data_IF_259211361985
#
_entry.id   IF_259211361985
#
_cell.length_a   1.000
_cell.length_b   1.000
_cell.length_c   1.000
_cell.angle_alpha   90.00
_cell.angle_beta   90.00
_cell.angle_gamma   90.00
#
_symmetry.space_group_name_H-M   'P 1'
#
loop_
_entity.id
_entity.type
_entity.pdbx_description
1 polymer ?
#
# COMPACT_ATOMS: atom_id res chain seq x y z
N UNK A 1 66.58 7.86 -9.76
CA UNK A 1 65.85 6.88 -9.25
C UNK A 1 64.28 7.37 -8.57
N UNK A 2 63.73 6.15 -8.70
CA UNK A 2 62.12 6.78 -8.73
C UNK A 2 61.52 6.61 -7.16
N UNK A 3 60.44 7.38 -7.10
CA UNK A 3 59.48 7.03 -6.13
C UNK A 3 59.76 7.76 -4.54
N UNK A 4 58.45 8.44 -3.96
CA UNK A 4 56.89 7.81 -4.78
C UNK A 4 56.29 9.08 -3.47
N UNK A 5 55.45 9.75 -3.99
CA UNK A 5 54.20 10.69 -2.75
C UNK A 5 52.99 9.48 -3.00
N UNK A 6 52.66 9.23 -1.65
CA UNK A 6 51.55 8.44 -1.43
C UNK A 6 50.48 9.45 -1.53
N UNK A 7 49.28 9.36 -2.57
CA UNK A 7 48.39 10.34 -2.57
C UNK A 7 47.16 9.07 -2.05
N UNK A 8 46.37 9.79 -1.34
CA UNK A 8 45.33 9.41 -0.45
C UNK A 8 43.63 9.50 -1.15
N UNK A 9 43.25 8.16 -2.17
CA UNK A 9 42.31 8.70 -3.09
C UNK A 9 41.02 8.64 -2.11
N UNK A 10 40.20 10.14 -1.63
CA UNK A 10 39.27 9.88 -1.35
C UNK A 10 38.44 9.37 -2.05
N UNK A 11 37.47 8.36 -1.76
CA UNK A 11 36.89 7.67 -2.60
C UNK A 11 35.13 8.78 -2.24
N UNK A 12 35.10 9.61 -3.65
CA UNK A 12 34.04 10.53 -3.88
C UNK A 12 32.43 9.10 -3.60
N UNK A 13 31.70 9.54 -2.59
CA UNK A 13 30.18 8.75 -2.55
C UNK A 13 29.76 9.41 -4.36
N UNK A 14 28.64 8.07 -4.82
CA UNK A 14 27.84 8.25 -5.79
C UNK A 14 27.00 9.63 -5.69
N UNK A 15 27.09 10.39 -6.38
CA UNK A 15 25.56 11.56 -6.22
C UNK A 15 25.24 11.25 -7.13
N UNK A 16 24.02 10.59 -6.61
CA UNK A 16 22.46 10.09 -7.34
C UNK A 16 22.35 11.52 -7.10
N UNK A 17 21.90 11.76 -8.90
CA UNK A 17 21.34 12.83 -9.96
C UNK A 17 20.00 12.73 -9.49
N UNK A 18 19.19 13.65 -8.68
CA UNK A 18 18.35 14.00 -9.06
C UNK A 18 17.28 13.38 -10.06
N UNK A 19 16.50 12.94 -10.06
CA UNK A 19 15.23 12.58 -10.61
C UNK A 19 14.72 13.54 -11.94
N UNK A 20 14.65 14.01 -12.97
CA UNK A 20 13.91 14.84 -13.94
C UNK A 20 13.01 15.75 -13.27
N UNK A 21 13.36 16.76 -13.41
CA UNK A 21 12.56 18.22 -13.12
C UNK A 21 11.33 18.31 -13.58
N UNK A 22 10.18 18.42 -13.03
CA UNK A 22 8.85 18.73 -12.79
C UNK A 22 8.73 20.04 -13.36
N UNK A 23 7.98 20.82 -14.56
CA UNK A 23 7.76 21.96 -14.91
C UNK A 23 7.65 23.29 -13.82
N UNK A 24 8.48 23.86 -14.01
CA UNK A 24 8.83 24.83 -12.90
C UNK A 24 7.67 25.52 -12.25
N UNK A 25 6.78 24.82 -10.96
CA UNK A 25 5.91 25.45 -10.62
C UNK A 25 6.19 26.44 -9.46
N UNK A 26 5.30 27.45 -8.64
CA UNK A 26 5.88 27.55 -7.69
C UNK A 26 5.49 26.49 -6.24
N UNK A 27 5.76 26.84 -5.02
CA UNK A 27 5.33 25.37 -4.08
C UNK A 27 6.08 25.93 -2.83
N UNK A 28 5.12 25.66 -1.96
CA UNK A 28 5.34 25.54 -0.36
C UNK A 28 5.92 24.65 0.31
N UNK A 29 6.09 23.77 -0.69
CA UNK A 29 6.86 22.59 -0.43
C UNK A 29 8.53 22.63 0.51
N UNK A 30 9.47 23.17 -0.54
CA UNK A 30 10.79 23.87 0.46
C UNK A 30 10.62 24.28 2.03
N UNK A 31 9.61 25.51 1.87
CA UNK A 31 9.02 25.95 3.34
C UNK A 31 8.59 24.52 4.61
N UNK A 32 7.88 23.73 4.00
CA UNK A 32 7.22 22.23 4.91
C UNK A 32 8.44 21.69 4.97
N UNK A 33 9.29 21.53 3.88
CA UNK A 33 10.41 20.46 4.51
C UNK A 33 11.89 21.33 5.37
N UNK A 34 11.72 22.35 5.43
CA UNK A 34 12.60 23.35 6.47
C UNK A 34 11.99 23.20 7.64
N UNK A 35 10.23 23.15 7.49
CA UNK A 35 9.81 23.61 8.86
C UNK A 35 9.98 22.02 9.52
N UNK A 36 9.84 21.39 8.94
CA UNK A 36 9.88 19.74 9.25
C UNK A 36 11.23 19.17 9.70
N UNK A 37 12.34 19.44 9.26
CA UNK A 37 13.37 19.26 10.12
C UNK A 37 14.14 20.01 10.90
N UNK A 38 13.62 21.50 11.03
CA UNK A 38 13.89 22.36 12.19
C UNK A 38 13.35 21.83 12.96
N UNK A 39 12.21 21.37 13.25
CA UNK A 39 11.12 21.12 14.33
C UNK A 39 10.82 19.69 14.85
N UNK A 40 10.56 18.76 13.73
CA UNK A 40 10.09 17.57 13.50
C UNK A 40 11.38 16.67 14.23
N UNK A 41 11.54 15.59 14.93
CA UNK A 41 12.27 14.21 15.15
C UNK A 41 11.96 13.39 15.44
N UNK A 42 12.49 12.30 14.62
CA UNK A 42 12.23 10.97 14.57
C UNK A 42 11.96 10.36 16.38
N UNK A 43 10.76 9.99 16.47
CA UNK A 43 10.73 9.23 18.10
C UNK A 43 10.60 7.87 18.25
N UNK A 44 11.14 7.37 17.25
CA UNK A 44 10.90 5.69 17.81
C UNK A 44 12.46 5.24 16.51
N UNK A 45 13.02 4.11 17.18
CA UNK A 45 14.38 3.23 16.66
C UNK A 45 15.61 4.27 16.70
N UNK A 46 16.17 3.37 15.58
CA UNK A 46 17.73 4.16 15.60
C UNK A 46 18.22 5.52 15.45
N UNK A 47 17.02 6.68 15.07
CA UNK A 47 16.98 7.29 14.19
C UNK A 47 16.26 8.49 15.37
N UNK A 48 16.19 7.61 16.84
CA UNK A 48 15.22 8.61 17.67
C UNK A 48 16.07 10.04 18.07
N UNK A 49 15.74 11.31 18.13
CA UNK A 49 16.03 12.42 18.46
C UNK A 49 16.92 13.05 17.16
N UNK A 50 16.82 12.30 16.01
CA UNK A 50 17.43 12.88 15.10
C UNK A 50 16.24 13.52 14.42
N UNK A 51 16.76 14.94 13.45
CA UNK A 51 15.12 15.81 12.40
C UNK A 51 14.89 14.71 11.65
N UNK A 52 13.65 15.19 11.43
CA UNK A 52 13.14 14.41 10.60
C UNK A 52 13.41 15.05 9.19
N UNK A 53 14.54 14.61 8.26
CA UNK A 53 14.69 14.67 6.94
C UNK A 53 13.92 13.94 6.09
N UNK A 54 13.19 14.80 5.02
CA UNK A 54 12.36 14.65 3.92
C UNK A 54 14.03 13.85 3.11
N UNK A 55 13.23 12.48 2.55
CA UNK A 55 14.03 11.45 1.50
C UNK A 55 13.49 12.65 -0.07
N UNK A 56 14.76 12.12 -1.08
CA UNK A 56 13.95 12.92 -2.05
C UNK A 56 12.79 12.41 -3.16
N UNK A 57 12.36 11.76 -2.87
CA UNK A 57 10.36 11.35 -2.98
C UNK A 57 9.55 12.22 -2.22
N UNK A 58 9.66 12.03 -1.29
CA UNK A 58 8.80 12.56 0.22
C UNK A 58 9.17 14.43 -0.10
N UNK A 59 10.47 14.84 -0.76
CA UNK A 59 10.47 16.31 -1.20
C UNK A 59 9.39 16.45 -2.26
N UNK A 60 9.42 15.52 -3.07
CA UNK A 60 9.06 15.49 -4.27
C UNK A 60 7.73 15.56 -4.65
N UNK A 61 6.98 14.78 -3.40
CA UNK A 61 5.67 14.56 -3.42
C UNK A 61 5.41 15.87 -2.42
N UNK A 62 5.92 16.09 -1.15
CA UNK A 62 5.50 17.43 -0.94
C UNK A 62 6.02 18.68 -1.49
N UNK A 63 6.46 19.08 -2.41
CA UNK A 63 6.90 19.84 -3.44
C UNK A 63 5.04 20.05 -4.15
N UNK A 64 5.55 18.61 -4.94
CA UNK A 64 3.78 18.69 -5.45
C UNK A 64 2.24 18.84 -4.83
N UNK A 65 2.01 18.27 -3.55
CA UNK A 65 1.00 18.44 -3.05
C UNK A 65 0.73 20.24 -2.13
N UNK A 66 1.95 20.73 -2.16
CA UNK A 66 2.12 22.55 -2.11
C UNK A 66 2.13 23.49 -3.07
N UNK A 67 2.04 22.88 -3.73
CA UNK A 67 1.66 23.85 -5.28
C UNK A 67 0.82 24.99 -5.74
N UNK A 68 1.47 26.26 -5.58
CA UNK A 68 0.35 26.97 -5.53
C UNK A 68 -0.18 27.30 -6.65
N UNK A 69 -1.19 28.03 -7.51
CA UNK A 69 -1.58 28.39 -7.97
C UNK A 69 -0.99 30.46 -8.52
N UNK A 70 -1.38 30.81 -9.32
CA UNK A 70 -1.07 32.12 -9.65
C UNK A 70 -1.44 33.58 -8.81
N UNK A 71 -1.91 33.15 -7.82
CA UNK A 71 -2.29 33.96 -6.99
C UNK A 71 -1.85 33.24 -5.57
N UNK A 72 -1.48 32.86 -5.47
CA UNK A 72 -0.17 31.86 -4.40
C UNK A 72 -1.09 31.13 -3.16
N UNK A 73 -2.12 30.41 -3.63
CA UNK A 73 -3.08 29.36 -3.17
C UNK A 73 -2.96 28.19 -3.66
N UNK A 74 -3.00 26.96 -2.65
CA UNK A 74 -2.41 25.94 -3.10
C UNK A 74 -3.75 25.20 -4.12
N UNK A 75 -3.22 24.47 -5.72
CA UNK A 75 -3.60 24.27 -6.28
C UNK A 75 -4.78 22.56 -5.63
N UNK A 76 -4.23 21.81 -4.83
CA UNK A 76 -4.74 20.85 -4.18
C UNK A 76 -5.11 20.93 -2.62
N UNK A 77 -6.54 20.56 -2.50
CA UNK A 77 -7.24 20.44 -1.63
C UNK A 77 -7.14 19.48 -1.03
N UNK A 78 -7.31 17.74 -1.90
CA UNK A 78 -7.46 16.88 -1.18
C UNK A 78 -6.03 16.12 -1.99
N UNK A 79 -5.40 14.81 -1.30
CA UNK A 79 -4.43 14.38 -1.33
C UNK A 79 -4.89 12.72 -1.15
N UNK A 80 -4.25 11.33 -2.22
CA UNK A 80 -4.46 10.38 -2.05
C UNK A 80 -2.40 9.95 -1.99
N UNK A 81 -2.06 9.51 -1.02
CA UNK A 81 -0.64 9.12 -1.05
C UNK A 81 -0.86 7.14 -0.77
N UNK A 82 -0.52 6.41 -1.68
CA UNK A 82 -0.76 5.41 -2.03
C UNK A 82 0.41 4.39 -1.72
N UNK A 83 1.29 3.97 -0.55
CA UNK A 83 2.53 2.91 -0.74
C UNK A 83 2.60 2.00 0.38
N UNK A 84 3.02 0.63 -0.11
CA UNK A 84 3.58 -0.18 1.00
C UNK A 84 3.86 -0.05 2.59
N UNK A 85 3.37 -0.65 3.28
CA UNK A 85 3.77 -0.32 4.56
C UNK A 85 5.39 -0.23 4.71
N UNK A 86 5.55 0.40 6.12
CA UNK A 86 7.03 0.86 6.56
C UNK A 86 7.49 2.11 5.67
N UNK A 87 6.93 2.57 4.48
CA UNK A 87 7.98 3.49 3.84
C UNK A 87 7.40 5.11 4.39
N UNK A 88 7.14 5.21 5.55
CA UNK A 88 6.95 6.43 6.63
C UNK A 88 6.04 6.95 6.59
N UNK A 89 5.14 6.66 5.89
CA UNK A 89 3.38 7.33 5.27
C UNK A 89 2.74 8.09 6.91
N UNK A 90 2.80 7.34 7.70
CA UNK A 90 2.06 7.65 9.07
C UNK A 90 3.28 8.93 9.82
N UNK A 91 4.36 8.74 9.41
CA UNK A 91 5.35 9.33 10.34
C UNK A 91 5.38 10.65 9.13
N UNK A 92 5.19 11.21 8.20
CA UNK A 92 4.72 12.11 6.83
C UNK A 92 3.84 12.87 7.88
N UNK A 93 2.55 12.22 7.38
CA UNK A 93 1.93 12.16 7.64
C UNK A 93 1.49 13.19 9.05
N UNK A 94 2.16 12.63 10.25
CA UNK A 94 2.21 13.25 11.48
C UNK A 94 3.33 14.33 11.46
N UNK A 95 4.06 14.78 10.95
CA UNK A 95 4.66 15.53 10.48
C UNK A 95 3.92 17.00 9.84
N UNK A 96 3.15 16.72 8.61
CA UNK A 96 2.13 17.55 7.71
C UNK A 96 1.49 17.84 8.49
N UNK A 97 1.08 17.46 9.36
CA UNK A 97 -0.32 17.34 10.53
C UNK A 97 -0.07 18.53 11.46
N UNK A 98 1.43 18.41 12.54
CA UNK A 98 1.83 19.27 13.00
C UNK A 98 2.20 20.53 12.20
N UNK A 99 2.56 20.45 10.73
CA UNK A 99 3.07 21.74 10.07
C UNK A 99 1.90 22.32 9.88
N UNK A 100 0.74 21.84 9.76
CA UNK A 100 -0.58 22.62 9.65
C UNK A 100 -1.39 22.72 10.90
N UNK A 101 -0.86 22.50 12.16
CA UNK A 101 -1.41 23.02 13.69
C UNK A 101 -0.70 24.16 13.64
N UNK A 102 0.32 24.43 13.37
CA UNK A 102 1.45 25.49 13.45
C UNK A 102 1.66 26.47 12.77
N UNK A 103 2.27 26.00 11.55
CA UNK A 103 2.93 27.13 11.01
C UNK A 103 2.67 27.11 9.02
N UNK A 104 1.28 27.08 8.72
CA UNK A 104 0.56 26.76 7.89
C UNK A 104 -0.25 28.08 7.76
N UNK A 105 0.14 28.77 8.30
CA UNK A 105 -0.79 30.05 8.06
C UNK A 105 -2.01 30.75 8.72
N UNK A 106 -2.86 29.49 8.89
CA UNK A 106 -3.88 29.23 8.96
C UNK A 106 -4.76 30.07 10.44
N UNK A 107 -5.66 30.48 10.69
CA UNK A 107 -5.65 31.33 12.01
C UNK A 107 -6.97 30.17 12.69
N UNK A 108 -6.62 29.19 13.81
CA UNK A 108 -7.40 29.00 15.22
C UNK A 108 -7.64 27.92 14.16
N UNK A 109 -6.70 26.78 13.29
CA UNK A 109 -6.67 25.76 12.94
C UNK A 109 -7.13 24.57 13.61
N UNK A 110 -8.17 23.81 13.31
CA UNK A 110 -8.81 22.42 13.28
C UNK A 110 -7.97 21.60 12.76
N UNK A 111 -7.22 20.57 13.29
CA UNK A 111 -6.44 18.94 12.92
C UNK A 111 -7.22 18.34 12.86
N UNK A 112 -7.81 17.26 12.28
CA UNK A 112 -8.52 15.97 12.41
C UNK A 112 -7.86 15.18 12.00
N UNK A 113 -7.75 13.79 12.68
CA UNK A 113 -6.98 12.72 12.81
C UNK A 113 -8.14 11.84 12.53
N UNK A 114 -8.20 10.83 11.67
CA UNK A 114 -8.98 9.63 11.62
C UNK A 114 -8.82 8.64 11.06
N UNK A 115 -9.20 7.33 11.25
CA UNK A 115 -9.06 5.55 10.63
C UNK A 115 -10.19 4.98 10.74
N UNK A 116 -10.04 3.79 10.06
CA UNK A 116 -11.47 2.92 10.21
C UNK A 116 -11.60 2.50 11.76
N UNK A 117 -10.71 2.36 12.89
CA UNK A 117 -10.61 2.30 14.35
C UNK A 117 -10.47 3.60 14.96
N UNK A 118 -10.45 3.93 15.83
CA UNK A 118 -9.98 4.83 17.23
C UNK A 118 -8.75 4.53 17.49
N UNK A 119 -8.46 3.01 18.07
CA UNK A 119 -6.83 2.38 18.01
C UNK A 119 -5.85 3.14 16.83
N UNK A 120 -6.61 2.78 15.56
CA UNK A 120 -5.44 3.10 14.76
C UNK A 120 -5.63 4.77 14.34
N UNK A 121 -7.11 5.31 14.58
CA UNK A 121 -6.26 6.68 14.23
C UNK A 121 -5.77 7.39 15.30
N UNK A 122 -5.29 6.78 16.45
CA UNK A 122 -4.31 7.19 17.75
C UNK A 122 -2.89 6.63 17.47
N UNK A 123 -2.76 6.26 16.01
CA UNK A 123 -1.96 6.23 15.34
C UNK A 123 -0.49 7.22 15.53
N UNK A 124 -1.23 8.04 14.32
CA UNK A 124 -0.93 9.21 13.74
C UNK A 124 -0.54 10.47 15.16
N UNK A 125 -1.50 10.62 16.01
CA UNK A 125 -2.38 11.25 16.93
C UNK A 125 -0.94 11.03 18.17
N UNK A 126 -0.57 9.50 18.55
CA UNK A 126 0.44 9.06 19.18
C UNK A 126 1.90 9.69 19.18
N UNK A 127 1.83 9.78 17.61
CA UNK A 127 3.39 10.20 16.61
C UNK A 127 3.80 11.64 16.72
N UNK A 128 2.73 12.27 16.80
CA UNK A 128 2.79 13.89 16.89
C UNK A 128 3.10 14.58 18.19
N UNK A 129 1.88 13.69 19.19
CA UNK A 129 2.22 13.86 20.58
C UNK A 129 4.01 13.38 21.33
N UNK A 130 4.27 12.59 20.69
CA UNK A 130 5.67 11.93 21.03
C UNK A 130 6.71 13.22 19.97
N UNK A 131 6.61 13.58 18.71
CA UNK A 131 7.46 14.37 18.36
C UNK A 131 6.89 15.68 19.32
N UNK A 132 6.09 16.46 20.03
CA UNK A 132 6.22 17.81 21.04
C UNK A 132 6.90 17.34 22.11
N UNK A 133 6.96 16.40 22.69
CA UNK A 133 7.20 15.76 23.78
C UNK A 133 8.91 15.51 23.70
N UNK A 134 9.04 14.90 22.47
CA UNK A 134 10.50 15.08 22.41
C UNK A 134 11.75 16.63 21.36
N UNK A 135 11.21 16.71 20.76
CA UNK A 135 11.50 18.56 20.22
C UNK A 135 11.46 19.69 21.24
N UNK A 136 12.46 19.92 21.97
CA UNK A 136 12.04 21.30 22.74
C UNK A 136 11.73 22.53 21.99
N UNK A 137 11.98 22.67 20.74
CA UNK A 137 11.53 23.86 20.06
C UNK A 137 9.96 23.62 19.84
N UNK A 138 9.57 22.02 19.17
CA UNK A 138 8.18 22.02 19.37
C UNK A 138 6.98 22.24 20.10
N UNK A 139 7.83 21.85 21.81
CA UNK A 139 7.02 21.56 23.01
C UNK A 139 6.83 23.54 23.51
N UNK A 140 7.96 23.93 22.77
CA UNK A 140 7.43 25.62 23.31
C UNK A 140 5.97 26.51 22.19
N UNK A 141 5.60 25.54 21.19
CA UNK A 141 4.63 25.39 20.27
C UNK A 141 3.29 25.11 20.66
N UNK A 142 3.47 23.65 21.18
CA UNK A 142 2.36 22.99 21.31
C UNK A 142 2.27 22.13 22.41
N UNK A 143 1.02 22.27 23.17
CA UNK A 143 1.05 21.96 24.32
C UNK A 143 0.01 20.25 24.40
N UNK A 144 0.69 19.17 24.29
CA UNK A 144 -0.37 18.11 24.71
C UNK A 144 -1.38 17.82 26.20
N UNK A 145 -2.69 17.68 25.88
CA UNK A 145 -3.62 17.51 26.59
C UNK A 145 -3.99 16.16 26.26
N UNK A 146 -4.73 15.86 27.50
CA UNK A 146 -5.26 14.21 27.36
C UNK A 146 -5.99 13.99 25.85
N UNK A 147 -6.64 14.50 25.53
CA UNK A 147 -7.40 13.97 24.16
C UNK A 147 -7.23 14.87 22.84
N UNK A 148 -6.33 16.11 22.71
CA UNK A 148 -6.02 16.89 21.96
C UNK A 148 -4.39 17.36 21.92
N UNK A 149 -4.23 18.21 21.21
CA UNK A 149 -2.91 18.97 21.00
C UNK A 149 -3.34 20.38 20.98
N UNK A 150 -2.77 21.17 21.31
CA UNK A 150 -3.31 22.98 21.34
C UNK A 150 -1.78 23.57 21.06
N UNK A 151 -2.32 24.89 20.09
CA UNK A 151 -1.31 25.41 19.69
C UNK A 151 -1.71 27.06 20.38
N UNK A 152 -1.48 27.51 21.77
CA UNK A 152 -1.87 28.81 22.25
C UNK A 152 -1.45 29.86 21.45
N UNK A 153 -0.92 30.11 20.41
CA UNK A 153 -0.19 31.18 19.80
C UNK A 153 -1.11 31.31 18.85
N UNK A 154 -1.97 30.33 18.36
CA UNK A 154 -2.55 30.71 16.80
C UNK A 154 -3.89 30.06 17.13
N UNK A 155 -4.65 29.46 18.48
CA UNK A 155 -5.47 28.80 19.20
C UNK A 155 -5.81 27.82 18.33
N UNK A 156 -5.00 26.81 18.00
CA UNK A 156 -5.19 25.73 16.83
C UNK A 156 -5.19 24.53 17.79
N UNK A 157 -6.11 23.32 17.45
CA UNK A 157 -6.16 22.32 18.11
C UNK A 157 -6.35 21.31 17.16
N UNK A 158 -5.12 20.33 17.41
CA UNK A 158 -5.45 18.58 17.01
C UNK A 158 -6.31 17.56 17.51
N UNK A 159 -7.23 16.48 17.20
CA UNK A 159 -7.18 16.04 17.76
C UNK A 159 -8.05 14.75 16.96
N UNK A 160 -8.22 13.34 17.46
CA UNK A 160 -8.68 12.05 16.69
C UNK A 160 -10.26 12.23 16.83
N UNK A 161 -10.75 11.73 15.89
CA UNK A 161 -11.97 11.54 15.33
C UNK A 161 -12.37 9.69 15.00
N UNK A 162 -12.93 9.40 15.73
CA UNK A 162 -13.66 7.88 15.42
C UNK A 162 -14.48 7.60 14.00
N UNK A 163 -14.22 6.71 13.61
CA UNK A 163 -15.22 6.27 12.38
C UNK A 163 -16.77 6.13 12.90
N UNK A 164 -17.01 5.70 13.80
CA UNK A 164 -18.29 5.85 14.56
C UNK A 164 -19.09 7.44 14.17
N UNK A 165 -18.17 8.97 14.42
CA UNK A 165 -18.18 9.58 14.42
C UNK A 165 -18.19 10.51 13.74
N UNK A 166 -18.89 10.21 11.97
CA UNK A 166 -19.33 11.02 11.06
C UNK A 166 -20.24 12.21 11.30
N UNK A 167 -21.22 11.71 12.29
CA UNK A 167 -22.07 12.43 13.31
C UNK A 167 -21.43 13.87 13.93
N UNK A 168 -20.15 13.45 14.79
CA UNK A 168 -19.53 13.94 15.32
C UNK A 168 -18.38 15.41 14.92
N UNK A 169 -18.29 14.95 13.31
CA UNK A 169 -17.50 16.29 12.36
C UNK A 169 -18.87 16.55 11.70
N UNK A 170 -19.67 16.37 11.38
CA UNK A 170 -21.30 16.94 10.92
C UNK A 170 -21.17 18.90 11.95
N UNK A 171 -20.54 19.75 11.54
CA UNK A 171 -20.85 21.16 12.39
C UNK A 171 -19.44 21.42 12.77
N UNK A 172 -18.45 20.75 12.38
CA UNK A 172 -16.78 21.25 12.41
C UNK A 172 -16.51 22.03 11.27
N UNK A 173 -15.28 22.24 11.30
CA UNK A 173 -14.92 23.27 10.33
C UNK A 173 -13.05 22.78 10.24
N UNK A 174 -12.21 21.44 9.70
CA UNK A 174 -11.55 21.39 9.41
C UNK A 174 -10.52 22.31 8.61
N UNK A 175 -9.28 22.55 9.01
CA UNK A 175 -8.03 22.97 8.54
C UNK A 175 -7.43 22.08 7.85
N UNK A 176 -7.37 20.94 8.60
CA UNK A 176 -6.55 20.30 7.82
C UNK A 176 -7.40 18.55 7.96
N UNK A 177 -7.32 17.12 7.48
CA UNK A 177 -7.98 16.39 7.92
C UNK A 177 -6.55 15.35 7.29
N UNK A 178 -6.24 14.17 8.11
CA UNK A 178 -5.65 12.88 7.74
C UNK A 178 -6.73 11.74 7.84
N UNK A 179 -6.98 11.22 6.75
CA UNK A 179 -7.32 9.63 6.80
C UNK A 179 -6.54 8.40 6.61
N UNK A 180 -5.81 7.55 7.75
CA UNK A 180 -5.13 6.68 7.57
C UNK A 180 -6.02 5.27 7.35
N UNK A 181 -5.05 4.62 6.71
CA UNK A 181 -5.61 3.00 6.10
C UNK A 181 -7.04 3.09 5.70
N UNK A 182 -7.38 3.85 4.67
CA UNK A 182 -8.33 4.02 3.86
C UNK A 182 -9.35 2.67 3.00
N UNK A 183 -7.85 1.90 3.07
CA UNK A 183 -8.06 0.65 2.94
C UNK A 183 -8.92 -0.35 3.51
N UNK A 184 -9.03 0.02 4.51
CA UNK A 184 -10.04 -0.49 5.65
C UNK A 184 -11.36 -0.07 5.79
N UNK A 185 -11.99 1.33 5.11
CA UNK A 185 -12.90 2.17 5.88
C UNK A 185 -14.19 1.16 4.94
N UNK A 186 -15.12 0.95 5.53
CA UNK A 186 -16.31 0.63 5.23
C UNK A 186 -17.33 1.16 4.04
N UNK A 187 -16.91 2.59 4.28
CA UNK A 187 -17.91 3.92 3.76
C UNK A 187 -16.94 5.01 3.42
N UNK A 188 -17.63 5.56 2.52
CA UNK A 188 -16.50 7.18 2.19
C UNK A 188 -17.65 7.95 3.27
N UNK A 189 -18.37 7.92 3.94
CA UNK A 189 -19.29 9.03 5.00
C UNK A 189 -17.92 9.78 5.94
N UNK A 190 -17.26 9.56 6.85
CA UNK A 190 -16.37 10.01 7.23
C UNK A 190 -15.19 10.79 6.71
N UNK A 191 -14.79 10.30 5.59
CA UNK A 191 -14.15 10.89 4.73
C UNK A 191 -14.23 12.09 4.05
N UNK A 192 -16.18 11.87 3.65
CA UNK A 192 -17.17 13.13 2.70
C UNK A 192 -16.95 14.51 3.78
N UNK A 193 -17.59 13.77 5.13
CA UNK A 193 -18.19 14.85 6.68
C UNK A 193 -16.66 15.50 6.40
N UNK A 194 -15.25 14.83 6.50
CA UNK A 194 -14.33 16.15 6.77
C UNK A 194 -13.78 17.11 5.80
N UNK A 195 -14.37 16.30 4.39
CA UNK A 195 -13.49 17.29 2.87
C UNK A 195 -15.26 18.12 2.91
N UNK A 196 -16.43 18.02 3.58
CA UNK A 196 -17.68 18.42 3.56
C UNK A 196 -17.63 20.24 4.01
N UNK A 197 -17.10 19.68 5.67
CA UNK A 197 -16.84 20.27 6.40
C UNK A 197 -15.87 21.23 6.13
N UNK A 198 -14.94 21.36 5.76
CA UNK A 198 -14.03 22.25 5.76
C UNK A 198 -14.00 23.40 4.39
N UNK A 199 -15.58 23.50 4.16
CA UNK A 199 -15.82 24.24 3.04
C UNK A 199 -15.95 26.01 3.51
N UNK A 200 -15.54 26.51 4.58
CA UNK A 200 -15.47 27.59 5.18
C UNK A 200 -14.20 27.86 4.98
N UNK A 201 -13.06 26.91 4.88
CA UNK A 201 -11.81 27.64 4.66
C UNK A 201 -11.50 27.76 3.81
N UNK A 202 -10.62 28.67 3.56
CA UNK A 202 -10.32 28.75 2.11
C UNK A 202 -8.94 28.04 1.66
N UNK A 203 -7.91 27.31 1.94
CA UNK A 203 -7.46 26.39 1.71
C UNK A 203 -7.11 25.09 2.43
N UNK A 204 -8.12 24.49 2.46
CA UNK A 204 -8.34 23.28 3.64
C UNK A 204 -7.30 21.76 2.81
N UNK A 205 -6.71 21.28 3.62
CA UNK A 205 -5.92 19.80 2.82
C UNK A 205 -6.40 18.59 3.70
N UNK A 206 -6.93 18.05 2.95
CA UNK A 206 -7.30 16.65 3.21
C UNK A 206 -6.03 15.37 2.33
N UNK A 207 -5.80 14.70 3.61
CA UNK A 207 -4.63 13.86 3.49
C UNK A 207 -5.35 12.27 3.48
N UNK A 208 -5.12 11.84 2.85
CA UNK A 208 -5.86 10.23 2.48
C UNK A 208 -4.40 9.47 2.32
N UNK A 209 -3.98 8.49 3.47
CA UNK A 209 -2.72 7.86 3.09
C UNK A 209 -3.42 6.50 3.34
N UNK A 210 -3.05 5.25 2.58
CA UNK A 210 -3.17 3.94 2.38
C UNK A 210 -1.83 3.22 2.04
N UNK A 211 -2.30 1.88 2.55
CA UNK A 211 -1.65 0.80 1.80
C UNK A 211 -2.99 0.28 0.77
N UNK A 212 -2.86 -0.45 -0.66
CA UNK A 212 -4.04 -0.74 -1.52
C UNK A 212 -4.26 -2.04 -0.64
N UNK A 213 -5.58 -2.01 -0.79
CA UNK A 213 -6.72 -3.17 -0.16
C UNK A 213 -6.68 -4.88 -0.85
N UNK A 214 -7.62 -5.24 -0.49
CA UNK A 214 -7.67 -6.65 -1.23
C UNK A 214 -9.48 -6.64 -1.98
N UNK A 215 -10.53 -5.16 -1.24
CA UNK A 215 -11.91 -5.32 -2.36
C UNK A 215 -11.27 -4.27 -3.13
N UNK A 216 -11.31 -4.21 -4.54
CA UNK A 216 -11.82 -3.30 -5.76
C UNK A 216 -12.98 -2.73 -5.51
N UNK A 217 -14.19 -3.14 -5.29
CA UNK A 217 -14.96 -2.39 -4.71
C UNK A 217 -15.31 -1.66 -3.86
N UNK A 218 -14.21 -1.78 -2.62
CA UNK A 218 -13.85 -0.75 -1.93
C UNK A 218 -13.85 1.17 -1.84
N UNK A 219 -14.12 1.85 -1.10
CA UNK A 219 -13.60 3.36 -0.86
C UNK A 219 -12.28 3.65 -1.57
N UNK A 220 -11.79 2.89 -0.89
CA UNK A 220 -10.08 3.04 -2.09
C UNK A 220 -10.44 2.69 -2.91
N UNK A 221 -10.69 1.13 -3.46
CA UNK A 221 -10.58 0.76 -4.39
C UNK A 221 -11.64 1.76 -5.84
N UNK A 222 -12.38 2.20 -5.66
CA UNK A 222 -13.08 3.32 -6.55
C UNK A 222 -12.33 4.89 -6.37
N UNK A 223 -11.55 4.93 -5.80
CA UNK A 223 -10.57 6.34 -5.83
C UNK A 223 -9.59 5.62 -6.41
N UNK A 224 -8.72 4.34 -6.27
CA UNK A 224 -7.93 4.34 -7.02
C UNK A 224 -7.96 3.95 -8.92
N UNK A 225 -9.27 3.41 -9.04
CA UNK A 225 -10.02 3.63 -10.26
C UNK A 225 -10.54 4.75 -10.71
N UNK A 226 -10.48 5.72 -10.38
CA UNK A 226 -10.19 7.29 -10.71
C UNK A 226 -9.40 7.68 -11.40
N UNK A 227 -8.29 7.52 -10.55
CA UNK A 227 -7.01 7.83 -11.28
C UNK A 227 -6.46 7.34 -12.15
N UNK A 228 -6.91 5.89 -12.83
CA UNK A 228 -6.57 5.56 -14.45
C UNK A 228 -7.71 5.73 -15.21
N UNK A 229 -8.63 6.68 -14.54
CA UNK A 229 -9.59 7.47 -15.46
C UNK A 229 -9.45 8.55 -16.07
N UNK A 230 -8.91 9.48 -15.13
CA UNK A 230 -7.90 10.54 -15.61
C UNK A 230 -7.26 10.35 -16.90
N UNK A 231 -7.62 11.30 -17.71
CA UNK A 231 -7.15 12.11 -19.35
C UNK A 231 -5.56 11.33 -19.04
N UNK A 232 -4.62 11.18 -19.57
CA UNK A 232 -3.64 10.56 -19.88
C UNK A 232 -2.67 11.83 -19.57
N UNK A 233 -3.12 13.07 -20.17
CA UNK A 233 -2.60 14.27 -19.52
C UNK A 233 -2.17 14.80 -18.57
N UNK A 234 -3.60 14.16 -17.37
CA UNK A 234 -3.72 14.63 -15.93
C UNK A 234 -2.58 13.58 -14.96
N UNK A 235 -2.14 11.90 -16.20
CA UNK A 235 -1.17 11.31 -15.69
C UNK A 235 -0.07 10.90 -16.17
N UNK A 236 1.25 11.15 -14.88
CA UNK A 236 2.36 11.02 -15.08
C UNK A 236 2.66 9.69 -14.15
N UNK A 237 3.41 8.64 -15.39
CA UNK A 237 4.40 7.78 -14.44
C UNK A 237 5.61 7.51 -14.28
N UNK A 238 6.39 7.61 -13.54
CA UNK A 238 7.51 8.02 -13.32
C UNK A 238 8.19 6.03 -12.57
N UNK A 239 9.52 5.76 -12.42
CA UNK A 239 9.83 5.19 -11.72
C UNK A 239 9.92 3.69 -12.23
N UNK A 240 9.88 3.97 -13.61
CA UNK A 240 9.49 2.45 -14.55
C UNK A 240 8.27 1.96 -14.65
N UNK A 241 7.33 2.69 -14.11
CA UNK A 241 5.82 2.59 -14.14
C UNK A 241 6.13 2.16 -12.57
N UNK A 242 6.60 2.32 -11.49
CA UNK A 242 5.89 2.35 -10.18
C UNK A 242 5.48 3.50 -9.39
N UNK A 243 5.93 4.51 -10.12
CA UNK A 243 5.06 5.14 -9.39
C UNK A 243 3.94 6.45 -10.48
N UNK A 244 2.66 6.08 -10.00
CA UNK A 244 1.52 6.80 -11.14
C UNK A 244 1.24 8.24 -10.29
N UNK A 245 1.32 9.51 -10.82
CA UNK A 245 0.71 10.77 -10.35
C UNK A 245 -0.35 11.00 -11.33
N UNK A 246 -1.35 11.52 -10.56
CA UNK A 246 -2.41 11.79 -10.63
C UNK A 246 -3.03 13.65 -10.80
N UNK A 247 -3.15 14.27 -11.66
CA UNK A 247 -3.14 15.79 -11.35
C UNK A 247 -4.94 16.41 -11.58
N UNK A 248 -5.51 15.76 -10.61
CA UNK A 248 -7.08 16.54 -11.14
C UNK A 248 -7.41 17.95 -10.48
N UNK A 249 -6.39 18.80 -11.86
CA UNK A 249 -6.28 20.60 -10.78
C UNK A 249 -7.84 20.77 -11.23
N UNK A 250 -8.87 20.17 -11.47
CA UNK A 250 -10.57 20.93 -11.50
C UNK A 250 -11.40 20.14 -9.74
N UNK A 251 -10.41 18.79 -9.75
CA UNK A 251 -11.23 18.78 -8.68
C UNK A 251 -10.20 19.24 -7.09
N UNK A 252 -8.82 19.65 -7.68
CA UNK A 252 -8.03 19.73 -6.38
C UNK A 252 -7.79 18.61 -5.78
N UNK A 253 -7.29 17.52 -6.85
CA UNK A 253 -6.98 16.30 -6.27
C UNK A 253 -5.79 15.75 -6.54
N UNK A 254 -4.74 15.42 -6.01
CA UNK A 254 -3.40 14.94 -5.65
C UNK A 254 -3.70 13.20 -6.04
N UNK A 255 -3.06 12.61 -6.48
CA UNK A 255 -3.04 11.08 -6.57
C UNK A 255 -1.44 10.45 -6.59
N UNK A 256 -0.62 10.23 -5.90
CA UNK A 256 0.38 9.87 -5.26
C UNK A 256 0.57 8.26 -4.93
N UNK A 257 0.94 7.40 -6.13
CA UNK A 257 0.34 5.94 -5.98
C UNK A 257 1.96 5.12 -6.49
N UNK A 258 2.28 4.46 -5.41
CA UNK A 258 3.65 3.95 -5.48
C UNK A 258 3.07 2.41 -5.52
N UNK A 259 3.55 1.32 -6.06
CA UNK A 259 2.78 0.20 -6.63
C UNK A 259 3.10 -0.19 -7.90
N UNK A 260 3.13 -2.20 -8.32
CA UNK A 260 3.58 -2.37 -9.36
C UNK A 260 2.76 -1.69 -10.55
N UNK A 261 3.25 -2.05 -11.79
CA UNK A 261 2.58 -0.96 -13.31
C UNK A 261 1.13 -2.15 -13.47
N UNK A 262 0.20 -1.71 -13.86
CA UNK A 262 -0.99 -2.28 -13.85
C UNK A 262 -1.69 -1.89 -14.97
N UNK A 263 -2.66 -2.47 -15.83
CA UNK A 263 -3.20 -2.79 -16.73
C UNK A 263 -4.82 -2.42 -15.97
N UNK A 264 -5.23 -1.15 -16.39
CA UNK A 264 -6.43 -0.75 -15.30
C UNK A 264 -7.78 -1.10 -16.22
N UNK A 265 -7.73 -1.58 -17.10
CA UNK A 265 -8.82 -2.22 -17.44
C UNK A 265 -9.06 -3.94 -17.38
N UNK A 266 -8.15 -4.64 -17.00
CA UNK A 266 -8.73 -5.57 -16.37
C UNK A 266 -7.70 -6.05 -15.12
N UNK A 267 -6.74 -5.31 -14.42
CA UNK A 267 -6.14 -5.07 -13.24
C UNK A 267 -5.07 -6.12 -13.03
N UNK A 268 -4.55 -6.54 -14.09
CA UNK A 268 -3.73 -7.52 -14.51
C UNK A 268 -1.84 -6.02 -14.16
N UNK A 269 -1.16 -7.15 -13.07
CA UNK A 269 0.44 -6.62 -13.52
C UNK A 269 0.75 -6.94 -14.29
N UNK A 270 1.68 -5.84 -14.87
CA UNK A 270 2.70 -6.28 -16.22
C UNK A 270 4.12 -6.49 -16.15
N UNK A 271 4.13 -6.91 -14.58
CA UNK A 271 5.34 -7.70 -13.97
C UNK A 271 5.02 -8.88 -12.98
N UNK A 272 6.05 -9.63 -12.54
CA UNK A 272 6.18 -10.75 -12.11
C UNK A 272 6.42 -9.97 -10.28
N UNK A 273 4.85 -10.13 -9.99
CA UNK A 273 5.00 -9.98 -8.69
C UNK A 273 5.79 -10.70 -7.36
N UNK A 274 6.11 -11.69 -7.97
CA UNK A 274 7.40 -12.47 -7.11
C UNK A 274 9.15 -12.79 -7.55
N UNK A 275 8.51 -11.56 -8.32
CA UNK A 275 10.24 -11.01 -8.69
C UNK A 275 11.03 -9.87 -7.39
N UNK A 276 12.21 -10.28 -6.87
CA UNK A 276 12.89 -9.05 -5.85
C UNK A 276 13.23 -7.80 -5.88
N UNK A 277 13.35 -7.91 -7.54
CA UNK A 277 13.63 -6.73 -7.99
C UNK A 277 12.30 -5.54 -8.38
N UNK A 278 11.03 -5.92 -8.25
CA UNK A 278 9.62 -5.65 -8.33
C UNK A 278 9.55 -5.06 -6.88
N UNK A 279 9.81 -5.50 -5.74
CA UNK A 279 9.38 -5.05 -4.44
C UNK A 279 10.31 -4.21 -4.45
N UNK A 280 11.59 -3.87 -4.64
CA UNK A 280 12.65 -2.60 -4.18
C UNK A 280 11.82 -1.56 -5.11
N UNK A 281 11.39 -1.93 -6.25
CA UNK A 281 10.60 -0.44 -7.02
C UNK A 281 9.64 0.10 -6.39
N UNK A 282 9.27 -0.69 -5.96
CA UNK A 282 7.55 0.10 -5.02
C UNK A 282 7.41 0.40 -4.47
N UNK A 283 9.09 0.67 -3.58
CA UNK A 283 9.18 0.89 -2.20
C UNK A 283 10.33 1.94 -2.39
N UNK A 284 10.11 3.25 -2.28
CA UNK A 284 10.69 4.56 -2.69
C UNK A 284 11.63 4.87 -1.54
N UNK A 285 11.15 4.56 -0.19
CA UNK A 285 12.39 5.04 1.22
C UNK A 285 13.49 3.86 0.71
N UNK A 286 14.55 4.70 1.78
CA UNK A 286 16.56 4.27 1.43
C UNK A 286 16.54 3.13 2.47
N UNK A 287 16.02 3.26 3.36
CA UNK A 287 15.93 2.03 4.45
C UNK A 287 14.80 0.85 4.40
N UNK A 288 14.11 0.86 3.24
CA UNK A 288 13.65 -0.72 2.82
C UNK A 288 14.67 -1.46 1.94
N UNK A 289 15.57 -2.30 2.63
CA UNK A 289 16.27 -3.24 1.86
C UNK A 289 15.60 -4.18 1.06
N UNK A 290 16.28 -4.61 0.12
CA UNK A 290 16.35 -6.27 -0.36
C UNK A 290 15.57 -7.22 0.43
N UNK A 291 17.24 -7.50 1.52
CA UNK A 291 17.03 -7.87 2.85
C UNK A 291 16.12 -8.14 3.49
N UNK A 292 15.11 -6.80 4.18
CA UNK A 292 14.44 -6.99 4.67
C UNK A 292 12.63 -7.41 4.12
N UNK A 293 12.88 -7.03 2.66
CA UNK A 293 11.95 -7.80 1.35
C UNK A 293 11.36 -9.12 1.70
N UNK A 294 13.03 -9.71 0.90
CA UNK A 294 13.05 -11.14 1.01
C UNK A 294 12.94 -12.02 2.36
N UNK A 295 13.57 -11.36 3.70
CA UNK A 295 13.04 -12.09 5.06
C UNK A 295 11.41 -11.62 5.29
N UNK A 296 10.72 -10.93 4.92
CA UNK A 296 9.32 -11.02 4.72
C UNK A 296 7.91 -11.47 3.99
N UNK A 297 9.24 -12.04 2.96
CA UNK A 297 8.23 -12.87 1.78
C UNK A 297 8.64 -14.25 2.45
N UNK A 298 10.02 -14.47 2.70
CA UNK A 298 10.25 -16.11 3.65
C UNK A 298 9.45 -16.17 4.47
N UNK A 299 8.66 -15.31 5.33
CA UNK A 299 8.18 -15.77 6.57
C UNK A 299 6.58 -16.18 6.38
N UNK A 300 7.31 -17.49 7.14
CA UNK A 300 5.83 -18.46 7.02
C UNK A 300 4.72 -18.09 7.74
N UNK A 301 4.77 -16.75 8.35
CA UNK A 301 3.59 -15.82 8.93
C UNK A 301 3.14 -15.11 7.88
N UNK A 302 3.73 -15.00 6.94
CA UNK A 302 3.20 -13.59 5.86
C UNK A 302 2.64 -14.69 4.47
N UNK A 303 1.41 -14.75 4.06
CA UNK A 303 0.60 -15.24 3.23
C UNK A 303 1.28 -14.63 1.99
N UNK A 304 1.48 -14.86 0.97
CA UNK A 304 2.02 -14.12 -0.48
C UNK A 304 1.14 -13.00 -0.60
N UNK A 305 0.04 -12.99 -0.66
CA UNK A 305 -1.33 -11.97 -0.88
C UNK A 305 -0.85 -10.64 0.08
N UNK A 306 -0.84 -11.43 1.04
CA UNK A 306 -0.28 -10.17 2.27
C UNK A 306 1.14 -9.74 2.26
N UNK A 307 1.78 -10.65 1.86
CA UNK A 307 3.38 -9.68 1.06
C UNK A 307 2.80 -8.98 0.02
N UNK A 308 2.21 -9.00 -1.11
CA UNK A 308 1.91 -8.62 -2.72
C UNK A 308 1.35 -7.10 -1.64
N UNK A 309 0.45 -7.90 -1.09
CA UNK A 309 -0.10 -6.34 -0.60
C UNK A 309 -0.02 -5.36 0.42
N UNK A 310 1.03 -5.61 1.34
CA UNK A 310 1.70 -4.93 2.56
C UNK A 310 2.70 -4.26 1.91
N UNK A 311 3.80 -5.05 1.40
CA UNK A 311 5.15 -5.14 1.32
C UNK A 311 5.48 -4.23 -0.46
N UNK A 312 4.16 -4.88 -1.39
CA UNK A 312 4.71 -4.82 -2.85
C UNK A 312 3.73 -3.26 -3.42
N UNK A 313 2.35 -3.39 -2.44
CA UNK A 313 1.15 -2.17 -2.87
C UNK A 313 0.64 -2.76 -4.00
N UNK A 314 -0.01 -4.23 -4.13
CA UNK A 314 -0.20 -4.51 -5.02
C UNK A 314 -1.95 -5.39 -4.87
N UNK A 315 -2.66 -5.06 -5.18
CA UNK A 315 -4.08 -5.59 -4.80
C UNK A 315 -3.98 -6.98 -4.99
N UNK A 316 -4.06 -7.92 -4.27
CA UNK A 316 -4.27 -9.00 -4.11
C UNK A 316 -5.48 -9.29 -3.90
N UNK A 317 -5.95 -10.48 -4.89
CA UNK A 317 -7.34 -11.09 -4.16
C UNK A 317 -7.19 -11.80 -3.45
N UNK A 318 -8.33 -11.83 -2.06
CA UNK A 318 -8.16 -12.82 -0.77
C UNK A 318 -8.32 -14.07 -1.14
N UNK A 319 -6.77 -14.79 -1.33
CA UNK A 319 -6.49 -16.45 -1.89
C UNK A 319 -6.76 -16.80 -0.42
N UNK A 320 -8.19 -17.71 -0.22
CA UNK A 320 -8.48 -18.79 0.60
C UNK A 320 -7.86 -19.67 0.28
N UNK A 321 -6.20 -20.15 0.22
CA UNK A 321 -6.07 -21.38 0.01
C UNK A 321 -6.38 -22.31 1.03
N UNK A 322 -6.69 -23.53 0.38
CA UNK A 322 -7.52 -24.09 1.60
C UNK A 322 -5.87 -25.19 1.94
N UNK A 323 -5.18 -24.95 0.39
CA UNK A 323 -3.46 -25.62 0.96
C UNK A 323 -2.10 -24.81 1.01
N UNK A 324 -1.65 -24.54 2.21
CA UNK A 324 -0.47 -23.86 2.04
C UNK A 324 0.79 -23.60 1.65
N UNK A 325 1.16 -22.94 0.62
CA UNK A 325 2.43 -22.77 0.18
C UNK A 325 3.15 -23.82 0.27
N UNK A 326 3.93 -24.72 -0.66
CA UNK A 326 4.82 -25.58 -0.56
C UNK A 326 4.48 -27.28 0.27
N UNK A 327 3.23 -27.14 0.99
CA UNK A 327 2.33 -28.11 1.62
C UNK A 327 2.27 -29.16 0.66
N UNK A 328 2.05 -29.02 -0.40
CA UNK A 328 1.84 -29.90 -1.93
C UNK A 328 3.57 -30.77 -2.18
N UNK A 329 4.26 -29.57 -2.28
CA UNK A 329 6.29 -30.30 -2.49
C UNK A 329 6.29 -30.88 -1.80
N UNK A 330 6.13 -30.87 -0.14
CA UNK A 330 6.96 -30.90 1.18
C UNK A 330 5.98 -32.36 1.27
N UNK A 331 4.94 -32.51 0.99
CA UNK A 331 3.98 -33.94 1.02
C UNK A 331 4.58 -34.99 0.23
N UNK A 332 5.11 -34.33 -1.02
CA UNK A 332 5.37 -35.34 -1.75
C UNK A 332 6.49 -36.40 -1.77
N UNK A 333 5.38 -37.72 -1.48
CA UNK A 333 6.94 -39.12 -1.96
C UNK A 333 7.09 -39.64 -3.22
N UNK A 334 7.70 -40.12 -3.51
CA UNK A 334 8.39 -41.04 -4.39
C UNK A 334 6.81 -41.37 -5.31
N UNK A 335 6.83 -41.61 -6.47
CA UNK A 335 5.63 -42.46 -7.22
C UNK A 335 5.79 -43.56 -6.81
N UNK A 336 4.48 -44.18 -5.99
CA UNK A 336 4.04 -45.33 -5.87
C UNK A 336 2.52 -45.86 -6.85
N UNK A 337 2.95 -46.92 -7.76
CA UNK A 337 1.86 -47.27 -8.47
C UNK A 337 0.98 -47.53 -7.37
N UNK A 338 -0.26 -47.45 -7.99
CA UNK A 338 -1.89 -48.04 -7.53
C UNK A 338 -2.05 -49.64 -8.08
N UNK A 339 -1.99 -50.75 -7.16
CA UNK A 339 -1.90 -52.05 -7.53
C UNK A 339 -3.25 -52.48 -7.88
N UNK A 340 -3.74 -53.62 -8.86
CA UNK A 340 -4.56 -54.28 -9.21
C UNK A 340 -5.09 -54.54 -7.84
N UNK A 341 -6.35 -54.79 -7.80
CA UNK A 341 -7.21 -54.99 -6.71
C UNK A 341 -7.24 -54.11 -5.54
N UNK A 342 -6.66 -53.37 -5.58
CA UNK A 342 -6.46 -51.96 -4.14
C UNK A 342 -7.83 -51.85 -4.16
N UNK A 343 -8.37 -51.59 -3.38
CA UNK A 343 -9.33 -50.53 -2.80
C UNK A 343 -9.04 -48.72 -2.98
N UNK A 344 -9.91 -47.98 -3.80
CA UNK A 344 -9.54 -46.74 -4.76
C UNK A 344 -11.18 -45.64 -4.25
N UNK A 345 -10.35 -44.64 -4.10
CA UNK A 345 -11.65 -43.64 -3.74
C UNK A 345 -11.52 -42.72 -5.51
N UNK A 346 -12.84 -43.00 -6.20
CA UNK A 346 -12.64 -42.04 -7.09
C UNK A 346 -13.48 -40.75 -7.07
N UNK A 347 -12.53 -39.77 -7.99
CA UNK A 347 -13.27 -38.32 -7.78
C UNK A 347 -13.42 -38.35 -9.46
N UNK A 348 -14.82 -37.53 -9.97
CA UNK A 348 -14.90 -37.30 -11.39
C UNK A 348 -15.11 -35.86 -11.01
N UNK A 349 -14.34 -34.87 -12.12
CA UNK A 349 -15.01 -33.25 -12.54
C UNK A 349 -15.11 -33.32 -13.96
N UNK A 350 -16.32 -32.81 -14.42
CA UNK A 350 -16.85 -32.82 -15.64
C UNK A 350 -17.13 -31.59 -16.08
N UNK A 351 -16.12 -31.17 -16.55
CA UNK A 351 -16.25 -29.44 -18.35
C UNK A 351 -16.87 -30.28 -19.06
N UNK A 352 -18.31 -29.61 -19.09
CA UNK A 352 -19.05 -29.78 -20.42
C UNK A 352 -18.89 -29.41 -21.67
N UNK A 353 -18.22 -28.09 -21.54
CA UNK A 353 -18.33 -27.09 -22.78
C UNK A 353 -16.62 -26.34 -23.18
N UNK A 354 -16.30 -25.97 -22.12
CA UNK A 354 -14.93 -25.17 -21.81
C UNK A 354 -13.95 -25.56 -21.24
N UNK A 355 -14.29 -25.96 -20.59
CA UNK A 355 -13.48 -26.59 -18.87
C UNK A 355 -12.83 -27.94 -18.86
N UNK A 356 -11.76 -28.71 -18.34
CA UNK A 356 -11.18 -29.80 -18.93
C UNK A 356 -12.04 -30.64 -17.71
N UNK A 357 -12.03 -32.34 -17.96
CA UNK A 357 -12.64 -32.56 -17.76
C UNK A 357 -11.57 -33.58 -16.66
N UNK A 358 -11.79 -34.15 -15.52
CA UNK A 358 -10.89 -34.69 -14.87
C UNK A 358 -11.53 -36.30 -14.52
N UNK A 359 -10.70 -37.30 -14.27
CA UNK A 359 -10.95 -38.38 -13.04
C UNK A 359 -9.67 -38.90 -12.60
N UNK A 360 -9.81 -38.36 -10.81
CA UNK A 360 -8.76 -38.78 -10.05
C UNK A 360 -8.85 -40.00 -9.01
N UNK A 361 -8.15 -40.61 -8.95
CA UNK A 361 -8.21 -42.23 -8.15
C UNK A 361 -7.28 -42.06 -7.15
N UNK A 362 -7.44 -42.25 -5.87
CA UNK A 362 -6.78 -42.48 -4.49
C UNK A 362 -7.06 -43.49 -3.62
N UNK A 363 -5.96 -43.71 -3.67
CA UNK A 363 -5.81 -44.99 -2.48
C UNK A 363 -5.20 -44.10 -1.33
N UNK A 364 -5.34 -45.00 -0.18
CA UNK A 364 -4.99 -44.31 1.13
C UNK A 364 -4.54 -45.51 1.75
N UNK A 365 -3.22 -45.08 2.19
CA UNK A 365 -2.74 -45.87 3.27
C UNK A 365 -2.17 -45.26 4.37
N UNK A 366 -2.02 -46.10 5.27
CA UNK A 366 -1.14 -45.86 6.36
C UNK A 366 0.29 -46.38 6.52
N UNK A 367 1.30 -45.68 6.75
CA UNK A 367 2.98 -46.24 6.43
C UNK A 367 3.32 -45.16 8.04
N UNK A 368 4.25 -46.05 8.83
CA UNK A 368 4.47 -45.64 9.96
C UNK A 368 3.88 -44.75 10.66
N UNK A 369 2.65 -45.14 10.90
CA UNK A 369 1.49 -44.07 11.49
C UNK A 369 1.02 -42.81 10.93
N UNK A 370 1.99 -43.07 9.53
CA UNK A 370 1.18 -41.70 9.00
C UNK A 370 0.32 -42.01 7.54
N UNK A 371 -0.49 -40.63 7.69
CA UNK A 371 -1.29 -41.36 6.26
C UNK A 371 -1.10 -40.64 4.74
N UNK A 372 -0.57 -41.77 4.02
CA UNK A 372 -0.45 -41.53 2.67
C UNK A 372 -1.56 -41.47 1.35
N UNK A 373 -1.38 -41.12 0.32
CA UNK A 373 -2.35 -40.80 -0.66
C UNK A 373 -1.61 -41.02 -2.01
N UNK A 374 -2.00 -42.09 -2.12
CA UNK A 374 -1.47 -42.61 -3.72
C UNK A 374 -2.56 -41.78 -4.76
N UNK A 375 -2.15 -40.86 -5.91
CA UNK A 375 -2.70 -40.01 -6.72
C UNK A 375 -2.52 -40.46 -8.37
N UNK A 376 -3.29 -41.37 -8.57
CA UNK A 376 -3.50 -41.13 -10.18
C UNK A 376 -4.58 -40.06 -10.73
N UNK A 377 -4.09 -39.27 -11.88
CA UNK A 377 -5.15 -38.76 -12.33
C UNK A 377 -4.54 -38.85 -14.20
N UNK A 378 -6.03 -39.01 -14.51
CA UNK A 378 -5.99 -38.41 -16.21
C UNK A 378 -6.90 -36.95 -16.40
N UNK A 379 -6.31 -35.82 -16.94
CA UNK A 379 -6.81 -35.19 -17.22
C UNK A 379 -7.54 -35.00 -18.82
N UNK A 380 -8.96 -34.25 -19.61
CA UNK A 380 -8.67 -34.84 -20.66
C UNK A 380 -9.32 -32.96 -20.96
N UNK A 381 -8.47 -32.18 -21.85
CA UNK A 381 -8.90 -31.34 -22.46
C UNK A 381 -10.02 -31.22 -23.70
N UNK A 382 -10.69 -29.33 -23.14
CA UNK A 382 -11.88 -29.48 -24.02
C UNK A 382 -11.57 -29.18 -25.73
N UNK A 383 -12.34 -30.06 -25.99
CA UNK A 383 -12.48 -29.77 -27.59
C UNK A 383 -12.00 -28.48 -28.34
N UNK A 384 -11.35 -28.34 -28.96
CA UNK A 384 -10.91 -27.10 -29.73
C UNK A 384 -12.07 -26.50 -30.93
N UNK A 385 -13.21 -26.99 -30.84
CA UNK A 385 -14.17 -26.76 -32.12
C UNK A 385 -15.45 -26.60 -30.96
N UNK A 386 -16.00 -25.30 -31.52
CA UNK A 386 -17.13 -25.20 -30.36
C UNK A 386 -18.33 -25.82 -30.45
N UNK A 387 -19.21 -26.45 -29.80
CA UNK A 387 -20.50 -26.55 -29.89
C UNK A 387 -20.46 -28.47 -29.45
N UNK A 388 -19.02 -29.05 -29.28
CA UNK A 388 -18.65 -30.33 -29.16
C UNK A 388 -18.32 -30.66 -27.69
N UNK A 389 -19.26 -31.32 -26.84
CA UNK A 389 -19.80 -31.93 -25.72
C UNK A 389 -17.95 -33.01 -25.39
N UNK A 390 -17.91 -33.13 -24.41
CA UNK A 390 -16.80 -33.91 -24.06
C UNK A 390 -17.50 -35.46 -24.10
N UNK A 391 -16.49 -36.45 -24.84
CA UNK A 391 -16.80 -37.79 -24.76
C UNK A 391 -17.13 -38.86 -23.68
N UNK A 392 -18.59 -38.48 -22.69
CA UNK A 392 -18.74 -39.68 -21.52
C UNK A 392 -18.26 -40.60 -21.83
N UNK A 393 -18.31 -41.76 -23.07
CA UNK A 393 -17.96 -43.09 -23.21
C UNK A 393 -16.76 -43.07 -22.89
N UNK A 394 -15.89 -42.04 -23.71
CA UNK A 394 -13.97 -42.64 -23.20
C UNK A 394 -13.70 -42.36 -21.60
N UNK A 395 -14.22 -41.48 -20.95
CA UNK A 395 -14.35 -41.27 -19.71
C UNK A 395 -15.25 -42.57 -18.73
N UNK A 396 -16.15 -43.32 -19.10
CA UNK A 396 -17.22 -44.76 -18.83
C UNK A 396 -15.87 -45.93 -19.06
N UNK A 397 -15.14 -45.76 -20.36
CA UNK A 397 -13.93 -46.70 -20.60
C UNK A 397 -12.70 -46.72 -19.79
N UNK A 398 -12.37 -45.71 -19.46
CA UNK A 398 -11.10 -45.12 -18.58
C UNK A 398 -11.62 -45.70 -17.61
N UNK A 399 -12.84 -45.13 -16.54
CA UNK A 399 -13.09 -45.59 -15.29
C UNK A 399 -13.50 -47.30 -15.00
N UNK A 400 -13.72 -47.66 -15.86
CA UNK A 400 -13.37 -49.65 -16.37
C UNK A 400 -12.56 -50.05 -15.95
N UNK A 401 -11.25 -49.11 -16.86
CA UNK A 401 -10.41 -50.17 -17.12
C UNK A 401 -9.53 -49.90 -16.00
N UNK A 402 -9.45 -48.78 -14.64
CA UNK A 402 -8.85 -48.18 -13.78
C UNK A 402 -9.44 -48.68 -12.63
N UNK A 403 -10.84 -49.14 -12.64
CA UNK A 403 -11.28 -50.15 -11.55
C UNK A 403 -11.48 -51.64 -11.52
N UNK A 404 -10.23 -52.88 -11.74
CA UNK A 404 -10.48 -53.59 -12.17
C UNK A 404 -10.43 -54.57 -10.88
#
# INVERSE_FOLDING_TARGET
MAGKAAGGARRSKPVVKAGAASEDFVSDGPRVAAWLRAYVRHTKGVHAGLPLELEAWQTDFVNELYRLDENGKRVYTNCMLLLPRKNGKSTLAAGLALYQLCADGESSPEVYLSANSREQAGAVFRQMRDCVLTSPMLGDWVTPMRSHLECPSNMGIARVTSADGSKSVHGTNPSFACQDELWAAKSMDLLEALVSGAGARSEPLTVIISTVGHDRSSPLGEMHKKLYQLPEEMREVRNDGFLTIGRDLKAGFLYWCYGPPLDPADWRYTVDLDDPTVWRKANPASWITDEFLAKQHASPSMRSSEFQRFMVNAWAEAEDYWLPQGAWSNGRDGFVPIEDGATVTLGVDLGLRRDRSSVVLVRRREVEGEMHFDVMARVWEPPAAEGVNFDVNELREYIKDCCR
#
